data_IF_911015914756
#
_entry.id   IF_911015914756
#
_cell.length_a   1.000
_cell.length_b   1.000
_cell.length_c   1.000
_cell.angle_alpha   90.00
_cell.angle_beta   90.00
_cell.angle_gamma   90.00
#
_symmetry.space_group_name_H-M   'P 1'
#
loop_
_entity.id
_entity.type
_entity.pdbx_description
1 polymer ?
#
# COMPACT_ATOMS: atom_id res chain seq x y z
N UNK A 1 6.16 18.11 -13.00
CA UNK A 1 6.88 17.80 -12.28
C UNK A 1 8.24 17.56 -13.52
N UNK A 2 9.71 17.84 -12.38
CA UNK A 2 11.08 17.73 -13.11
C UNK A 2 11.52 16.16 -12.68
N UNK A 3 11.57 15.68 -13.46
CA UNK A 3 12.61 14.33 -13.02
C UNK A 3 13.73 14.39 -12.56
N UNK A 4 14.45 15.18 -13.11
CA UNK A 4 15.78 15.12 -12.79
C UNK A 4 16.18 15.58 -11.43
N UNK A 5 15.49 16.44 -10.80
CA UNK A 5 15.48 16.99 -9.52
C UNK A 5 15.01 15.99 -8.42
N UNK A 6 14.40 14.83 -8.91
CA UNK A 6 14.29 13.87 -8.03
C UNK A 6 15.47 12.91 -7.64
N UNK A 7 14.89 12.63 -6.45
CA UNK A 7 15.95 11.58 -6.02
C UNK A 7 15.23 9.69 -6.09
N UNK A 8 15.53 9.02 -6.96
CA UNK A 8 15.05 7.65 -7.09
C UNK A 8 15.51 6.68 -6.02
N UNK A 9 16.37 6.95 -5.09
CA UNK A 9 16.48 5.78 -3.91
C UNK A 9 15.52 6.45 -2.47
N UNK A 10 14.98 7.43 -2.60
CA UNK A 10 14.17 8.39 -1.71
C UNK A 10 12.91 7.55 -1.98
N UNK A 11 12.57 7.43 -3.22
CA UNK A 11 11.14 7.33 -3.91
C UNK A 11 11.07 5.60 -3.57
N UNK A 12 12.09 5.06 -3.85
CA UNK A 12 11.98 3.23 -3.79
C UNK A 12 12.30 3.36 -2.11
N UNK A 13 12.51 3.77 -1.59
CA UNK A 13 12.81 4.11 0.09
C UNK A 13 11.32 4.13 0.69
N UNK A 14 10.53 5.65 -0.12
CA UNK A 14 9.37 5.60 0.03
C UNK A 14 8.13 4.49 0.03
N UNK A 15 8.77 3.81 -1.36
CA UNK A 15 7.79 2.80 -1.47
C UNK A 15 7.55 1.41 -0.95
N UNK A 16 9.09 1.41 -0.24
CA UNK A 16 9.27 0.08 0.50
C UNK A 16 8.67 0.29 2.14
N UNK A 17 8.47 1.49 2.29
CA UNK A 17 8.04 1.62 3.82
C UNK A 17 6.33 1.46 3.79
N UNK A 18 6.12 1.59 2.43
CA UNK A 18 4.06 2.02 1.32
C UNK A 18 4.24 0.02 1.74
N UNK A 19 5.13 -0.60 1.23
CA UNK A 19 4.74 -2.10 1.78
C UNK A 19 4.84 -3.00 2.69
N UNK A 20 5.44 -2.42 3.64
CA UNK A 20 5.40 -2.76 5.10
C UNK A 20 4.68 -2.36 5.61
N UNK A 21 4.05 -1.02 5.36
CA UNK A 21 2.42 -1.01 6.06
C UNK A 21 1.38 -1.23 5.53
N UNK A 22 1.35 -1.64 3.90
CA UNK A 22 0.31 -2.66 3.16
C UNK A 22 0.23 -3.90 4.01
N UNK A 23 1.54 -4.40 4.37
CA UNK A 23 1.93 -5.80 4.68
C UNK A 23 1.37 -6.05 6.48
N UNK A 24 1.56 -4.95 7.08
CA UNK A 24 1.18 -4.61 8.54
C UNK A 24 -0.14 -4.93 9.05
N UNK A 25 -0.84 -4.15 7.67
CA UNK A 25 -2.58 -3.36 7.45
C UNK A 25 -2.99 -5.05 7.54
N UNK A 26 -2.75 -6.11 6.46
CA UNK A 26 -3.30 -6.97 6.28
C UNK A 26 -3.16 -7.96 7.26
N UNK A 27 -1.96 -7.99 7.81
CA UNK A 27 -2.19 -9.08 9.18
C UNK A 27 -2.57 -8.57 10.55
N UNK A 28 -3.14 -7.18 10.93
CA UNK A 28 -3.93 -6.63 11.23
C UNK A 28 -5.48 -7.12 11.09
N UNK A 29 -5.73 -7.29 9.92
CA UNK A 29 -6.96 -7.75 9.04
C UNK A 29 -6.81 -8.95 9.22
N UNK A 30 -6.07 -9.78 9.39
CA UNK A 30 -6.05 -11.37 9.55
C UNK A 30 -6.57 -11.88 10.70
N UNK A 31 -5.63 -10.91 11.64
CA UNK A 31 -6.18 -10.82 13.27
C UNK A 31 -7.66 -10.33 13.74
N UNK A 32 -8.15 -9.53 13.44
CA UNK A 32 -9.61 -8.88 13.58
C UNK A 32 -10.09 -9.98 13.03
N UNK A 33 -10.18 -10.77 11.89
CA UNK A 33 -11.23 -11.77 10.96
C UNK A 33 -10.86 -12.97 11.97
N UNK A 34 -10.04 -13.02 12.34
CA UNK A 34 -9.75 -14.78 13.55
C UNK A 34 -10.49 -14.34 14.97
N UNK A 35 -10.20 -13.21 15.24
CA UNK A 35 -11.00 -12.34 16.37
C UNK A 35 -12.52 -12.81 16.47
N UNK A 36 -13.32 -12.05 14.93
CA UNK A 36 -14.41 -12.37 14.76
C UNK A 36 -15.10 -13.33 14.17
N UNK A 37 -14.43 -14.52 14.12
CA UNK A 37 -14.51 -15.71 13.88
C UNK A 37 -15.08 -16.61 15.23
N UNK A 38 -14.24 -16.10 15.93
CA UNK A 38 -14.64 -16.89 17.25
C UNK A 38 -15.97 -17.05 17.90
N UNK A 39 -16.53 -18.27 17.88
CA UNK A 39 -17.83 -18.59 18.39
C UNK A 39 -18.41 -17.50 19.63
N UNK A 40 -18.98 -16.40 19.54
CA UNK A 40 -19.66 -15.73 19.86
C UNK A 40 -21.23 -15.79 20.47
N UNK A 41 -21.68 -16.02 22.08
CA UNK A 41 -23.36 -17.02 22.86
C UNK A 41 -23.87 -15.38 22.07
N UNK A 42 -23.90 -14.62 21.04
CA UNK A 42 -25.09 -13.89 21.09
C UNK A 42 -26.26 -14.10 20.30
N UNK A 43 -27.19 -13.16 21.13
CA UNK A 43 -28.92 -13.63 20.58
C UNK A 43 -28.85 -13.14 18.93
N UNK A 44 -29.72 -13.51 18.04
CA UNK A 44 -29.59 -13.56 16.81
C UNK A 44 -29.45 -12.43 16.04
N UNK A 45 -30.19 -10.90 16.43
CA UNK A 45 -30.37 -9.50 16.16
C UNK A 45 -29.00 -8.83 16.34
N UNK A 46 -28.44 -8.69 16.90
CA UNK A 46 -27.09 -8.20 17.92
C UNK A 46 -26.21 -9.06 16.88
N UNK A 47 -25.99 -10.14 16.99
CA UNK A 47 -24.85 -11.27 15.73
C UNK A 47 -25.09 -10.55 14.82
N UNK A 48 -26.14 -10.32 13.94
CA UNK A 48 -26.75 -9.95 12.58
C UNK A 48 -25.77 -8.66 11.94
N UNK A 49 -25.96 -7.46 12.90
CA UNK A 49 -25.79 -6.45 12.82
C UNK A 49 -24.12 -6.12 13.18
N UNK A 50 -23.34 -6.76 14.33
CA UNK A 50 -21.74 -7.29 14.33
C UNK A 50 -21.54 -7.69 13.27
N UNK A 51 -21.89 -8.98 12.64
CA UNK A 51 -21.03 -9.76 11.32
C UNK A 51 -21.41 -8.15 10.30
N UNK A 52 -22.23 -7.46 9.78
CA UNK A 52 -22.15 -6.86 8.67
C UNK A 52 -21.78 -5.78 9.16
N UNK A 53 -21.32 -5.14 10.35
CA UNK A 53 -20.48 -3.80 10.46
C UNK A 53 -18.87 -4.70 10.79
N UNK A 54 -18.72 -5.61 10.89
CA UNK A 54 -17.52 -6.68 10.79
C UNK A 54 -17.01 -6.60 9.55
N UNK A 55 -17.99 -7.14 8.56
CA UNK A 55 -17.66 -7.39 7.20
C UNK A 55 -17.01 -6.11 6.58
N UNK A 56 -18.21 -4.77 6.88
CA UNK A 56 -17.56 -3.38 5.96
C UNK A 56 -16.91 -3.20 7.26
N UNK A 57 -16.10 -3.38 7.96
CA UNK A 57 -14.25 -3.08 8.85
C UNK A 57 -13.30 -3.63 7.86
N UNK A 58 -13.78 -5.04 7.44
CA UNK A 58 -12.60 -5.84 6.99
C UNK A 58 -12.67 -4.88 5.38
N UNK A 59 -13.30 -5.02 4.53
CA UNK A 59 -13.49 -4.56 3.61
C UNK A 59 -12.67 -3.23 3.30
N UNK A 60 -13.28 -2.38 4.21
CA UNK A 60 -12.47 -0.73 4.37
C UNK A 60 -10.73 -1.31 4.49
N UNK A 61 -10.34 -2.00 5.20
CA UNK A 61 -9.09 -2.61 5.46
C UNK A 61 -8.45 -2.64 4.31
N UNK A 62 -9.09 -4.21 3.64
CA UNK A 62 -8.81 -4.66 2.16
C UNK A 62 -8.46 -2.94 0.99
N UNK A 63 -9.28 -2.66 0.87
CA UNK A 63 -9.46 -0.96 -0.29
C UNK A 63 -8.02 -0.29 0.25
N UNK A 64 -8.34 -0.03 1.69
CA UNK A 64 -7.04 0.99 2.04
C UNK A 64 -6.16 0.32 2.05
N UNK A 65 -5.81 -0.90 1.76
CA UNK A 65 -4.34 -1.94 1.96
C UNK A 65 -4.24 -2.05 0.07
N UNK A 66 -5.04 -1.85 -0.25
CA UNK A 66 -4.65 -1.77 -1.90
C UNK A 66 -4.80 -0.49 -2.59
N UNK A 67 -4.93 0.51 -2.15
CA UNK A 67 -4.86 2.12 -2.42
C UNK A 67 -2.72 2.36 -1.82
N UNK A 68 -2.69 1.50 -0.82
CA UNK A 68 -1.50 1.91 0.02
C UNK A 68 -0.41 1.29 -0.98
N UNK A 69 -0.86 -0.83 -1.49
CA UNK A 69 0.17 -0.86 -2.73
C UNK A 69 -0.18 -0.14 -3.37
N UNK A 70 -1.01 0.51 -4.70
CA UNK A 70 -1.00 1.23 -6.21
C UNK A 70 -0.16 2.20 -5.34
N UNK A 71 0.15 3.35 -4.83
CA UNK A 71 1.00 4.42 -4.26
C UNK A 71 2.29 3.36 -4.30
N UNK A 72 2.14 2.47 -3.42
CA UNK A 72 3.91 1.92 -3.45
C UNK A 72 4.57 1.59 -5.03
N UNK A 73 3.51 0.87 -5.99
CA UNK A 73 3.72 0.98 -7.07
C UNK A 73 3.93 1.79 -7.80
N UNK A 74 3.21 2.72 -7.97
CA UNK A 74 3.61 4.18 -8.60
C UNK A 74 4.95 4.74 -8.24
N UNK A 75 5.04 4.81 -6.79
CA UNK A 75 6.35 5.10 -6.46
C UNK A 75 7.56 4.73 -7.34
N UNK A 76 7.22 2.97 -6.91
CA UNK A 76 8.77 2.10 -7.71
C UNK A 76 8.62 2.36 -9.22
N UNK A 77 7.69 2.10 -9.62
CA UNK A 77 7.95 3.00 -11.50
C UNK A 77 7.88 4.42 -11.38
N UNK A 78 7.69 5.45 -10.73
CA UNK A 78 8.79 6.91 -10.48
C UNK A 78 9.82 7.06 -10.64
N UNK A 79 10.46 6.19 -10.03
CA UNK A 79 12.08 5.84 -9.52
C UNK A 79 12.49 5.54 -10.52
N UNK A 80 11.86 4.69 -10.76
CA UNK A 80 12.68 4.37 -12.53
C UNK A 80 12.78 4.99 -13.93
N UNK A 81 11.47 5.87 -13.66
CA UNK A 81 11.31 6.73 -14.79
C UNK A 81 12.81 7.69 -14.31
N UNK A 82 12.86 8.18 -13.11
CA UNK A 82 13.74 9.15 -12.94
C UNK A 82 15.04 8.83 -13.14
N UNK A 83 15.37 7.56 -13.39
CA UNK A 83 16.68 7.18 -14.12
C UNK A 83 17.20 7.00 -14.74
N UNK A 84 16.12 6.46 -15.55
CA UNK A 84 16.00 6.45 -17.22
C UNK A 84 16.19 7.87 -17.72
N UNK A 85 15.66 9.08 -17.07
CA UNK A 85 15.42 10.54 -17.46
C UNK A 85 17.08 10.98 -16.84
N UNK A 86 17.53 10.91 -15.79
CA UNK A 86 19.08 11.00 -15.42
C UNK A 86 19.91 10.27 -16.32
N UNK A 87 20.12 8.83 -16.50
CA UNK A 87 20.68 8.48 -17.95
C UNK A 87 20.90 9.17 -18.97
N UNK A 88 19.72 9.39 -19.45
CA UNK A 88 19.92 9.93 -20.86
C UNK A 88 20.09 11.15 -20.53
N UNK A 89 20.43 12.19 -19.38
CA UNK A 89 20.59 13.26 -19.44
C UNK A 89 22.59 13.32 -19.39
N UNK A 90 23.01 12.04 -18.33
CA UNK A 90 24.20 12.27 -19.10
C UNK A 90 24.82 11.67 -20.17
N UNK A 91 24.06 10.77 -20.38
CA UNK A 91 24.59 10.54 -21.86
C UNK A 91 24.78 11.66 -23.08
N UNK A 92 23.86 12.86 -22.93
CA UNK A 92 24.28 13.66 -23.41
C UNK A 92 25.18 14.80 -23.36
N UNK A 93 25.57 14.74 -22.03
CA UNK A 93 26.49 15.48 -21.32
C UNK A 93 28.15 14.99 -21.99
N UNK A 94 28.00 13.59 -22.10
CA UNK A 94 29.45 12.71 -22.49
C UNK A 94 29.40 12.83 -23.81
N UNK A 95 28.45 12.78 -24.92
CA UNK A 95 28.67 13.47 -26.12
C UNK A 95 28.51 14.54 -26.78
N UNK A 96 28.83 16.03 -25.70
CA UNK A 96 28.27 17.25 -25.92
C UNK A 96 29.91 17.87 -25.48
#
# INVERSE_FOLDING_TARGET
MNLLSLNPSELESAASILKKEASSLQNLRQDLKTLLDQDHSWKTSSRKEFNETSQTLLKTIDNKTDEINDKSTYLENLAEQVRLAQAKEKLKQEKA
#
